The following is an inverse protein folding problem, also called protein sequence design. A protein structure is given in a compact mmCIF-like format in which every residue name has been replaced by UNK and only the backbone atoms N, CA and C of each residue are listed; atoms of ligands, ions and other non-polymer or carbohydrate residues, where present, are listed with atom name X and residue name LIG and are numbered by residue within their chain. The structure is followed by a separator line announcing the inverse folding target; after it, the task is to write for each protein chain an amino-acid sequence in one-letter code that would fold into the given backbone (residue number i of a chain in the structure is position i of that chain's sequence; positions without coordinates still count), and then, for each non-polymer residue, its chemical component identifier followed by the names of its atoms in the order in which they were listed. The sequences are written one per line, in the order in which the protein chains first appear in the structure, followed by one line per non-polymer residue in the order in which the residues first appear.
data_IF_285585779555
#
_entry.id   IF_285585779555
#
_cell.length_a   1.000
_cell.length_b   1.000
_cell.length_c   1.000
_cell.angle_alpha   90.00
_cell.angle_beta   90.00
_cell.angle_gamma   90.00
#
_symmetry.space_group_name_H-M   'P 1'
#
loop_
_entity.id
_entity.type
_entity.pdbx_description
1 polymer ?
#
# COMPACT_ATOMS: atom_id res chain seq x y z
N UNK A 1 -28.69 10.94 4.46
CA UNK A 1 -27.89 10.49 5.55
C UNK A 1 -27.24 11.04 6.59
N UNK A 2 -27.07 10.52 7.82
CA UNK A 2 -26.55 10.96 8.60
C UNK A 2 -25.54 11.29 9.26
N UNK A 3 -24.68 12.07 9.30
CA UNK A 3 -23.06 12.75 9.69
C UNK A 3 -22.25 11.87 10.06
N UNK A 4 -22.68 10.32 10.50
CA UNK A 4 -22.36 9.50 10.98
C UNK A 4 -22.22 8.07 10.02
N UNK A 5 -22.83 7.89 8.92
CA UNK A 5 -22.55 7.39 7.98
C UNK A 5 -20.98 7.57 7.60
N UNK A 6 -21.02 5.75 7.19
CA UNK A 6 -19.68 5.37 7.11
C UNK A 6 -19.66 3.94 6.08
N UNK A 7 -18.89 4.35 4.86
CA UNK A 7 -18.47 2.92 4.19
C UNK A 7 -17.04 2.39 4.66
N UNK A 8 -17.34 0.90 5.06
CA UNK A 8 -16.28 -0.04 5.99
C UNK A 8 -15.96 -0.69 4.76
N UNK A 9 -14.49 -0.88 4.24
CA UNK A 9 -14.07 -1.82 3.06
C UNK A 9 -12.30 -2.25 4.27
N UNK A 10 -12.31 -3.24 4.58
CA UNK A 10 -11.61 -3.09 6.20
C UNK A 10 -10.40 -3.77 5.16
N UNK A 11 -10.53 -4.26 4.07
CA UNK A 11 -9.06 -4.69 3.70
C UNK A 11 -9.61 -5.51 2.61
N UNK A 12 -8.03 -6.34 1.86
CA UNK A 12 -8.32 -7.06 0.44
C UNK A 12 -9.17 -8.20 0.70
N UNK A 13 -9.56 -8.80 -0.31
CA UNK A 13 -10.37 -10.13 0.03
C UNK A 13 -9.54 -11.27 0.41
N UNK A 14 -8.34 -10.86 0.17
CA UNK A 14 -6.99 -12.01 -0.01
C UNK A 14 -5.63 -11.34 0.69
N UNK A 15 -5.04 -12.26 1.91
CA UNK A 15 -3.60 -10.97 2.07
C UNK A 15 -2.94 -12.50 2.50
N UNK A 16 -1.49 -12.74 2.38
CA UNK A 16 -0.56 -13.56 2.77
C UNK A 16 0.85 -12.94 3.08
N UNK A 17 1.03 -12.89 3.65
CA UNK A 17 2.81 -12.81 4.26
C UNK A 17 3.33 -13.79 5.07
N UNK A 18 4.11 -14.43 4.31
CA UNK A 18 5.07 -15.40 4.65
C UNK A 18 6.35 -15.67 3.53
N UNK A 19 7.15 -16.28 4.10
CA UNK A 19 8.52 -17.22 3.01
C UNK A 19 7.34 -17.74 1.52
N UNK A 20 7.49 -17.25 0.31
CA UNK A 20 6.69 -18.74 -0.49
C UNK A 20 5.08 -17.99 -0.78
N UNK A 21 5.27 -16.50 -0.24
CA UNK A 21 3.39 -16.61 -0.34
C UNK A 21 3.43 -16.16 -1.64
N UNK A 22 4.18 -15.39 -2.78
CA UNK A 22 3.84 -15.46 -3.89
C UNK A 22 3.58 -17.04 -5.11
N UNK A 23 3.75 -18.06 -4.28
CA UNK A 23 3.08 -19.01 -5.09
C UNK A 23 1.61 -19.42 -4.43
N UNK A 24 0.90 -18.47 -3.80
CA UNK A 24 -0.61 -18.62 -3.33
C UNK A 24 -1.25 -18.08 -5.20
N UNK A 25 -0.57 -17.61 -6.05
CA UNK A 25 -1.26 -16.91 -7.02
C UNK A 25 -1.73 -17.79 -7.95
N UNK A 26 -0.75 -19.45 -7.74
CA UNK A 26 -1.57 -20.51 -8.86
C UNK A 26 -2.52 -20.57 -7.86
N UNK A 27 -3.07 -20.51 -6.84
CA UNK A 27 -4.19 -21.33 -6.27
C UNK A 27 -5.71 -20.38 -6.38
N UNK A 28 -5.69 -18.78 -7.00
CA UNK A 28 -6.48 -18.04 -7.59
C UNK A 28 -6.72 -17.86 -8.48
N UNK A 29 -5.79 -18.51 -9.40
CA UNK A 29 -6.02 -17.85 -11.09
C UNK A 29 -5.51 -19.36 -11.97
N UNK A 30 -6.06 -19.91 -12.96
CA UNK A 30 -6.16 -20.86 -13.55
C UNK A 30 -4.86 -20.57 -14.61
N UNK A 31 -3.98 -21.54 -15.14
CA UNK A 31 -2.73 -21.10 -15.71
C UNK A 31 -3.63 -20.44 -17.53
N UNK A 32 -4.82 -20.19 -17.74
CA UNK A 32 -5.30 -20.08 -19.06
C UNK A 32 -5.61 -18.18 -18.71
N UNK A 33 -6.28 -18.08 -16.95
CA UNK A 33 -6.21 -16.70 -16.76
C UNK A 33 -4.64 -16.23 -16.69
N UNK A 34 -3.43 -16.99 -16.26
CA UNK A 34 -2.15 -15.97 -15.94
C UNK A 34 -1.50 -15.85 -17.26
N UNK A 35 -1.86 -17.03 -18.23
CA UNK A 35 -1.16 -16.47 -19.86
C UNK A 35 -2.13 -15.18 -20.16
N UNK A 36 -2.64 -14.63 -19.51
CA UNK A 36 -3.67 -13.57 -19.92
C UNK A 36 -3.33 -12.42 -19.04
N UNK A 37 -2.40 -12.33 -17.80
CA UNK A 37 -2.18 -11.85 -16.85
C UNK A 37 -1.30 -10.45 -17.52
N UNK A 38 -1.44 -8.97 -17.09
CA UNK A 38 -0.96 -7.80 -16.76
C UNK A 38 0.10 -7.50 -15.66
N UNK A 39 1.38 -7.89 -16.00
CA UNK A 39 2.05 -7.48 -14.97
C UNK A 39 2.69 -5.87 -15.16
N UNK A 40 2.48 -5.16 -14.17
CA UNK A 40 2.78 -3.67 -14.07
C UNK A 40 4.12 -3.83 -13.27
N UNK A 41 5.41 -3.34 -13.16
CA UNK A 41 6.28 -3.36 -12.38
C UNK A 41 6.97 -2.09 -12.24
N UNK A 42 7.92 -1.36 -11.40
CA UNK A 42 8.80 -0.84 -10.89
C UNK A 42 10.04 -1.63 -11.44
N UNK A 43 11.35 -0.66 -12.14
CA UNK A 43 12.29 -1.02 -12.61
C UNK A 43 12.87 -1.61 -11.42
N UNK A 44 13.58 -0.99 -10.46
CA UNK A 44 13.99 -1.44 -9.23
C UNK A 44 13.25 -2.56 -8.56
N UNK A 45 11.98 -2.51 -8.38
CA UNK A 45 11.29 -3.21 -7.54
C UNK A 45 11.13 -4.96 -8.46
N UNK A 46 10.93 -4.69 -9.67
CA UNK A 46 11.14 -6.28 -10.01
C UNK A 46 12.52 -6.95 -9.98
N UNK A 47 13.77 -6.33 -10.07
CA UNK A 47 14.99 -6.75 -10.72
C UNK A 47 14.98 -7.71 -8.24
N UNK A 48 14.60 -6.64 -7.25
CA UNK A 48 14.55 -7.63 -5.96
C UNK A 48 13.52 -8.55 -6.25
N UNK A 49 12.01 -8.47 -6.83
CA UNK A 49 11.46 -9.73 -6.75
C UNK A 49 11.91 -10.55 -7.52
N UNK A 50 12.68 -10.65 -8.72
CA UNK A 50 12.87 -11.80 -9.61
C UNK A 50 13.09 -13.15 -8.90
N UNK A 51 13.72 -13.24 -7.88
CA UNK A 51 14.32 -14.55 -7.36
C UNK A 51 12.95 -15.31 -6.84
N UNK A 52 11.97 -14.59 -6.46
CA UNK A 52 10.30 -14.82 -5.86
C UNK A 52 9.27 -15.36 -6.64
N UNK A 53 9.61 -14.70 -8.28
CA UNK A 53 8.82 -14.81 -8.63
C UNK A 53 8.03 -15.79 -9.30
N UNK A 54 6.39 -16.22 -9.34
CA UNK A 54 6.20 -17.99 -9.88
C UNK A 54 6.65 -17.65 -11.67
N UNK A 55 6.30 -19.13 -12.12
CA UNK A 55 6.59 -18.88 -13.48
C UNK A 55 5.82 -18.43 -14.26
N UNK A 56 4.31 -18.11 -13.93
CA UNK A 56 3.93 -17.48 -14.35
C UNK A 56 3.90 -16.04 -15.02
N UNK A 57 4.93 -15.25 -14.10
CA UNK A 57 5.52 -14.40 -14.57
C UNK A 57 6.22 -14.08 -16.21
N UNK A 58 6.52 -15.60 -16.56
CA UNK A 58 6.88 -15.34 -17.86
C UNK A 58 6.70 -16.41 -18.55
N UNK A 59 4.47 -16.31 -18.52
CA UNK A 59 3.71 -17.15 -19.21
C UNK A 59 3.83 -16.35 -21.08
N UNK A 60 3.47 -17.48 -21.97
CA UNK A 60 3.46 -17.61 -22.92
C UNK A 60 1.97 -16.34 -23.15
N UNK A 61 2.09 -15.16 -23.65
CA UNK A 61 0.81 -14.21 -23.60
C UNK A 61 0.76 -13.54 -22.20
N UNK A 62 1.68 -13.70 -21.13
CA UNK A 62 1.49 -12.86 -20.07
C UNK A 62 1.87 -10.91 -20.41
N UNK A 63 1.50 -10.22 -20.33
CA UNK A 63 2.11 -9.02 -20.74
C UNK A 63 2.88 -8.54 -19.21
N UNK A 64 3.95 -7.73 -19.60
CA UNK A 64 5.24 -7.32 -18.68
C UNK A 64 5.11 -5.91 -18.93
N UNK A 65 4.59 -4.93 -18.23
CA UNK A 65 4.63 -3.47 -18.72
C UNK A 65 5.71 -2.60 -17.48
N UNK A 66 6.65 -2.36 -18.19
CA UNK A 66 7.62 -0.90 -16.98
C UNK A 66 6.54 -0.27 -16.51
N UNK A 67 6.86 0.43 -15.92
CA UNK A 67 5.99 1.72 -14.83
C UNK A 67 7.01 2.80 -14.53
N UNK A 68 7.07 3.50 -14.84
CA UNK A 68 8.45 4.81 -14.41
C UNK A 68 6.89 6.35 -14.51
N UNK A 69 6.90 6.24 -12.84
CA UNK A 69 5.69 7.51 -13.03
C UNK A 69 5.25 7.69 -11.63
N UNK A 70 3.66 8.18 -11.42
CA UNK A 70 3.00 8.68 -10.78
C UNK A 70 1.58 8.16 -10.68
N UNK A 71 0.69 7.64 -10.67
CA UNK A 71 -0.18 7.44 -11.27
C UNK A 71 -1.49 8.85 -11.15
N UNK A 72 -1.27 8.93 -12.46
CA UNK A 72 -1.48 9.89 -12.91
C UNK A 72 -2.47 9.63 -14.38
N UNK A 73 -3.63 10.64 -14.93
CA UNK A 73 -4.35 10.01 -15.75
C UNK A 73 -3.86 9.62 -16.51
N UNK A 74 -2.78 10.52 -17.51
CA UNK A 74 -2.05 10.26 -18.56
C UNK A 74 -1.56 8.52 -18.24
N UNK A 75 -0.74 8.11 -17.31
CA UNK A 75 -0.08 7.22 -17.69
C UNK A 75 -1.08 5.92 -17.01
N UNK A 76 -2.41 6.21 -16.81
CA UNK A 76 -2.89 4.65 -16.62
C UNK A 76 -3.67 4.74 -17.73
N UNK A 77 -4.01 5.68 -18.11
CA UNK A 77 -4.63 5.69 -19.59
C UNK A 77 -3.97 4.58 -20.33
N UNK A 78 -2.74 5.30 -20.88
CA UNK A 78 -1.77 4.71 -21.39
C UNK A 78 -1.94 3.35 -20.84
N UNK A 79 -1.22 2.54 -19.50
CA UNK A 79 -1.22 1.17 -19.27
C UNK A 79 -2.38 0.45 -19.50
N UNK A 80 -3.60 1.03 -19.68
CA UNK A 80 -5.04 0.64 -19.72
C UNK A 80 -5.18 -0.05 -21.57
N UNK A 81 -4.25 0.82 -22.51
CA UNK A 81 -4.47 0.79 -23.46
C UNK A 81 -3.41 -0.29 -23.89
N UNK A 82 -2.16 -0.52 -23.70
CA UNK A 82 -1.23 -1.58 -23.67
C UNK A 82 -2.13 -2.93 -22.90
N UNK A 83 -2.47 -3.15 -22.09
CA UNK A 83 -2.88 -3.85 -21.06
C UNK A 83 -3.91 -4.56 -22.07
N UNK A 84 -5.03 -4.29 -23.09
CA UNK A 84 -5.83 -4.98 -24.17
C UNK A 84 -7.35 -5.26 -23.09
N UNK A 85 -7.67 -5.21 -23.75
CA UNK A 85 -9.11 -6.02 -23.65
C UNK A 85 -9.32 -7.41 -23.27
N UNK A 86 -8.21 -8.42 -23.37
CA UNK A 86 -8.23 -9.27 -22.98
C UNK A 86 -7.68 -9.93 -21.59
N UNK A 87 -7.36 -9.50 -21.12
CA UNK A 87 -6.49 -9.10 -19.48
C UNK A 87 -7.76 -9.65 -19.04
N UNK A 88 -7.37 -10.76 -18.09
CA UNK A 88 -7.65 -11.51 -17.31
C UNK A 88 -7.61 -11.03 -15.67
N UNK A 89 -6.13 -10.42 -15.30
CA UNK A 89 -5.54 -9.80 -14.09
C UNK A 89 -4.87 -9.00 -14.01
N UNK A 90 -4.74 -7.77 -13.44
CA UNK A 90 -3.48 -6.84 -13.26
C UNK A 90 -2.77 -7.36 -12.04
N UNK A 91 -1.17 -7.56 -12.24
CA UNK A 91 -0.62 -7.63 -11.00
C UNK A 91 0.64 -6.75 -11.19
N UNK A 92 0.39 -6.18 -9.92
CA UNK A 92 1.21 -5.08 -9.25
C UNK A 92 3.25 -5.74 -8.58
N UNK A 93 3.76 -5.21 -9.46
CA UNK A 93 4.77 -5.39 -8.29
C UNK A 93 6.16 -4.24 -7.83
N UNK A 94 5.63 -3.29 -6.95
CA UNK A 94 6.93 -2.18 -6.56
C UNK A 94 5.96 -1.54 -5.07
N UNK A 95 6.53 -0.32 -5.20
CA UNK A 95 5.90 0.20 -4.26
C UNK A 95 4.46 1.17 -4.42
N UNK A 96 4.40 1.85 -3.31
CA UNK A 96 2.87 2.79 -3.27
C UNK A 96 2.62 3.38 -4.65
N UNK A 97 3.58 4.05 -5.34
CA UNK A 97 3.02 4.32 -6.76
C UNK A 97 2.72 3.26 -8.05
N UNK A 98 3.08 2.44 -7.54
CA UNK A 98 2.93 1.15 -8.82
C UNK A 98 1.78 0.56 -7.91
N UNK A 99 1.19 0.24 -6.86
CA UNK A 99 0.02 -0.03 -6.03
C UNK A 99 -1.16 0.64 -6.61
N UNK A 100 -1.07 2.07 -6.39
CA UNK A 100 -1.78 3.23 -6.91
C UNK A 100 -2.51 3.10 -8.06
N UNK A 101 -1.42 3.05 -9.29
CA UNK A 101 -1.64 2.76 -11.03
C UNK A 101 -2.03 1.59 -11.15
N UNK A 102 -1.65 0.56 -10.64
CA UNK A 102 -2.51 -0.60 -10.94
C UNK A 102 -3.67 -0.76 -10.33
N UNK A 103 -4.11 -0.42 -9.03
CA UNK A 103 -5.28 -0.65 -8.92
C UNK A 103 -6.42 0.54 -9.93
N UNK A 104 -6.15 1.34 -10.43
CA UNK A 104 -6.68 1.93 -11.24
C UNK A 104 -6.80 1.78 -12.08
N UNK A 105 -5.60 0.63 -13.08
CA UNK A 105 -5.88 0.45 -14.38
C UNK A 105 -6.77 -1.03 -13.83
N UNK A 106 -6.53 -1.55 -12.93
CA UNK A 106 -7.46 -3.18 -12.87
C UNK A 106 -8.73 -2.80 -12.73
N UNK A 107 -9.29 -1.85 -12.21
CA UNK A 107 -10.56 -0.87 -11.92
C UNK A 107 -10.89 -0.87 -13.63
N UNK A 108 -10.53 0.04 -14.33
CA UNK A 108 -10.66 0.58 -15.31
C UNK A 108 -10.73 -0.92 -16.67
N UNK A 109 -10.30 -1.84 -16.59
CA UNK A 109 -10.32 -2.79 -16.86
C UNK A 109 -11.49 -3.87 -16.83
N UNK A 110 -12.22 -3.49 -15.46
CA UNK A 110 -13.21 -4.11 -15.06
C UNK A 110 -12.43 -6.01 -14.47
N UNK A 111 -10.93 -5.79 -13.84
CA UNK A 111 -10.47 -7.10 -13.66
C UNK A 111 -10.36 -7.35 -12.55
N UNK A 112 -9.99 -8.58 -11.74
CA UNK A 112 -8.96 -8.28 -10.34
C UNK A 112 -7.88 -7.49 -10.49
N UNK A 113 -7.63 -7.16 -8.94
CA UNK A 113 -6.17 -6.28 -8.40
C UNK A 113 -4.81 -7.76 -7.44
N UNK A 114 -4.00 -7.65 -7.95
CA UNK A 114 -2.74 -9.05 -7.19
C UNK A 114 -1.93 -7.61 -6.86
N UNK A 115 -1.59 -8.09 -6.04
CA UNK A 115 -0.52 -6.43 -5.19
C UNK A 115 0.74 -7.35 -4.39
N UNK A 116 1.71 -6.84 -4.95
CA UNK A 116 3.14 -7.91 -4.52
C UNK A 116 3.96 -6.09 -4.00
N UNK A 117 3.84 -6.00 -2.98
CA UNK A 117 4.43 -4.64 -2.42
C UNK A 117 6.03 -5.32 -2.05
N UNK A 118 6.77 -4.73 -2.64
CA UNK A 118 8.25 -5.13 -2.79
C UNK A 118 8.93 -4.02 -1.65
N UNK A 119 8.43 -3.11 -0.99
CA UNK A 119 8.74 -2.23 0.24
C UNK A 119 7.62 -1.96 0.97
N UNK A 120 7.83 -2.01 2.45
CA UNK A 120 6.90 -1.84 3.38
C UNK A 120 7.17 -0.25 3.61
N UNK A 121 6.59 0.76 3.00
CA UNK A 121 6.93 2.16 2.95
C UNK A 121 5.08 3.17 3.15
N UNK A 122 4.32 2.45 2.89
CA UNK A 122 2.94 2.59 2.70
C UNK A 122 1.35 1.47 3.29
N UNK A 123 0.10 1.50 3.28
CA UNK A 123 -0.82 0.54 3.61
C UNK A 123 -1.17 0.66 1.81
N UNK A 124 -0.74 0.80 0.60
CA UNK A 124 -1.36 1.33 -0.70
C UNK A 124 -1.76 -0.13 -1.00
N UNK A 125 -0.88 -1.00 -1.18
CA UNK A 125 -1.18 -2.69 -1.42
C UNK A 125 -2.65 -2.92 -0.78
N UNK A 126 -2.73 -2.81 0.64
CA UNK A 126 -4.12 -3.27 1.06
C UNK A 126 -5.02 -2.14 1.00
N UNK A 127 -4.92 -0.71 1.03
CA UNK A 127 -6.31 0.05 0.49
C UNK A 127 -6.98 -0.33 -0.74
N UNK A 128 -8.23 0.07 -0.77
CA UNK A 128 -9.04 -0.18 -1.90
C UNK A 128 -9.11 1.88 -2.61
N UNK A 129 -8.23 2.29 -2.41
CA UNK A 129 -7.50 3.81 -2.64
C UNK A 129 -6.67 4.29 -3.82
N UNK A 130 -6.25 4.91 -4.80
CA UNK A 130 -5.44 5.67 -5.07
C UNK A 130 -5.00 6.90 -4.92
N UNK A 131 -4.00 7.81 -4.87
CA UNK A 131 -3.61 8.71 -4.84
C UNK A 131 -3.62 9.34 -6.33
N UNK A 132 -3.83 10.07 -6.33
CA UNK A 132 -3.90 10.81 -8.11
C UNK A 132 -2.80 12.04 -8.16
N UNK A 133 -1.89 11.98 -9.02
CA UNK A 133 -1.44 13.17 -9.64
C UNK A 133 -1.01 13.52 -11.01
N UNK A 134 -1.03 15.01 -10.85
CA UNK A 134 -0.68 15.56 -12.12
C UNK A 134 0.72 15.17 -12.70
N UNK A 135 0.86 15.49 -14.17
CA UNK A 135 2.48 15.50 -14.48
C UNK A 135 3.49 15.81 -14.07
N UNK A 136 3.28 16.86 -13.30
CA UNK A 136 4.44 17.35 -12.53
C UNK A 136 4.97 16.85 -11.76
N UNK A 137 4.31 15.61 -10.84
CA UNK A 137 4.73 14.82 -9.72
C UNK A 137 3.95 15.45 -8.27
N UNK A 138 2.48 16.28 -8.72
CA UNK A 138 2.03 16.69 -7.35
C UNK A 138 1.18 16.22 -7.26
N UNK A 139 0.51 16.03 -5.79
CA UNK A 139 -0.93 15.11 -5.46
C UNK A 139 -1.89 15.73 -5.57
N UNK A 140 -3.08 15.52 -6.35
CA UNK A 140 -4.50 15.92 -6.35
C UNK A 140 -5.31 15.83 -5.51
N UNK A 141 -5.85 14.31 -5.75
CA UNK A 141 -6.96 13.95 -5.08
C UNK A 141 -6.54 12.26 -4.67
N UNK A 142 -7.46 12.12 -3.38
CA UNK A 142 -7.19 10.68 -3.80
C UNK A 142 -8.66 9.88 -4.26
N UNK A 143 -8.91 8.64 -4.69
CA UNK A 143 -9.75 8.06 -5.33
C UNK A 143 -10.19 6.77 -4.28
N UNK A 144 -11.59 6.37 -3.46
CA UNK A 144 -11.54 5.12 -3.19
C UNK A 144 -12.68 4.53 -4.09
N UNK A 145 -12.12 3.58 -4.27
CA UNK A 145 -12.88 2.38 -4.97
C UNK A 145 -13.73 1.76 -4.51
N UNK A 146 -14.62 1.26 -4.94
CA UNK A 146 -16.11 0.25 -4.31
C UNK A 146 -15.66 -1.31 -4.31
N UNK A 147 -14.94 -1.64 -4.61
CA UNK A 147 -14.49 -3.19 -4.45
C UNK A 147 -13.16 -3.05 -3.12
N UNK A 148 -13.22 -4.07 -2.50
CA UNK A 148 -11.97 -4.21 -1.81
C UNK A 148 -10.67 -5.15 -3.19
N UNK A 149 -10.07 -4.79 -2.74
CA UNK A 149 -8.28 -5.13 -3.54
C UNK A 149 -8.87 -6.85 -3.58
N UNK A 150 -8.23 -7.53 -4.75
CA UNK A 150 -8.67 -9.35 -4.54
C UNK A 150 -7.60 -9.73 -3.95
N UNK A 151 -6.15 -9.64 -4.07
CA UNK A 151 -5.48 -10.40 -3.38
C UNK A 151 -3.99 -9.35 -3.07
N UNK A 152 -3.56 -9.77 -1.70
CA UNK A 152 -1.80 -8.80 -1.73
C UNK A 152 -1.17 -10.46 -1.30
N UNK A 153 -0.07 -10.29 -1.66
CA UNK A 153 1.03 -11.14 -1.20
C UNK A 153 2.31 -10.80 -0.67
N UNK A 154 2.50 -10.66 0.16
CA UNK A 154 3.97 -9.70 0.99
C UNK A 154 4.82 -11.44 1.19
N UNK A 155 5.92 -11.22 0.15
CA UNK A 155 7.22 -12.04 0.64
C UNK A 155 7.70 -11.34 1.17
N UNK A 156 8.47 -11.46 2.30
CA UNK A 156 9.26 -11.02 3.66
C UNK A 156 10.60 -10.68 3.10
N UNK A 157 10.95 -11.73 2.20
CA UNK A 157 12.34 -11.36 1.83
C UNK A 157 12.69 -10.21 1.27
N UNK A 158 11.71 -10.03 0.11
CA UNK A 158 11.82 -8.65 -0.88
C UNK A 158 12.00 -7.37 -0.11
N UNK A 159 11.16 -7.79 0.59
CA UNK A 159 10.92 -6.05 2.31
C UNK A 159 12.36 -6.42 2.70
N UNK A 160 12.41 -7.07 2.92
CA UNK A 160 14.24 -7.40 3.45
C UNK A 160 15.52 -6.82 2.52
N UNK A 161 14.95 -7.14 1.44
CA UNK A 161 16.09 -6.93 0.48
C UNK A 161 16.51 -5.39 0.35
N UNK A 162 14.98 -4.60 0.49
CA UNK A 162 14.52 -3.37 0.28
C UNK A 162 15.68 -2.48 0.68
N UNK A 163 15.91 -1.11 0.35
CA UNK A 163 16.86 -0.12 0.92
C UNK A 163 15.67 0.51 2.42
N UNK A 164 16.59 0.19 3.77
CA UNK A 164 15.83 0.70 4.90
C UNK A 164 15.25 1.69 5.06
N UNK A 165 15.68 2.53 4.38
CA UNK A 165 15.00 3.92 4.29
C UNK A 165 13.59 3.98 4.38
N UNK A 166 12.87 3.16 3.34
CA UNK A 166 11.89 2.96 2.94
C UNK A 166 10.50 2.33 4.21
N UNK A 167 11.42 1.25 4.93
CA UNK A 167 10.71 0.37 6.23
C UNK A 167 10.83 1.90 7.14
N UNK A 168 12.00 2.32 7.60
CA UNK A 168 11.71 4.04 8.40
C UNK A 168 10.61 4.66 8.07
N UNK A 169 10.37 5.11 6.76
CA UNK A 169 9.92 6.08 6.31
C UNK A 169 8.21 5.13 6.55
N UNK A 170 7.86 4.03 6.30
CA UNK A 170 6.75 3.28 6.47
C UNK A 170 6.12 3.17 7.95
N UNK A 171 7.51 3.13 9.17
CA UNK A 171 7.28 3.58 10.65
C UNK A 171 6.40 4.62 10.54
N UNK A 172 6.77 5.43 10.05
CA UNK A 172 6.56 6.96 10.17
C UNK A 172 5.45 7.13 9.77
N UNK A 173 5.09 6.57 8.65
CA UNK A 173 4.03 7.09 7.59
C UNK A 173 2.82 6.19 8.94
N UNK A 174 2.72 5.15 9.53
CA UNK A 174 1.82 4.22 10.28
C UNK A 174 1.74 4.83 11.45
N UNK A 175 2.82 5.12 12.10
CA UNK A 175 2.51 5.89 13.37
C UNK A 175 1.34 7.04 13.24
N UNK A 176 1.33 7.76 12.38
CA UNK A 176 0.44 8.90 12.02
C UNK A 176 -1.23 8.21 12.60
N UNK A 177 -1.29 7.09 12.04
CA UNK A 177 -2.29 6.73 11.78
C UNK A 177 -3.03 6.73 13.82
N UNK A 178 -2.17 6.75 14.68
CA UNK A 178 -2.97 6.80 16.67
C UNK A 178 -2.87 8.17 16.12
N UNK A 179 -1.66 9.15 15.73
CA UNK A 179 -2.04 10.02 16.13
C UNK A 179 -3.06 11.47 15.94
N UNK A 180 -3.30 10.89 14.27
CA UNK A 180 -4.58 11.25 13.73
C UNK A 180 -5.86 11.17 13.92
N UNK A 181 -6.13 9.44 14.55
CA UNK A 181 -7.43 9.19 14.44
C UNK A 181 -7.90 9.69 15.59
N UNK A 182 -6.65 9.97 16.79
CA UNK A 182 -7.57 10.43 18.44
C UNK A 182 -7.78 11.58 18.09
N UNK A 183 -7.60 12.84 17.28
CA UNK A 183 -7.84 14.01 17.31
C UNK A 183 -8.98 14.23 16.13
N UNK A 184 -9.25 13.17 14.89
CA UNK A 184 -10.17 13.17 14.33
C UNK A 184 -11.77 12.94 14.87
N UNK A 185 -11.51 11.89 16.28
CA UNK A 185 -13.02 11.15 17.15
C UNK A 185 -12.50 11.82 18.46
N UNK A 186 -12.59 12.61 18.90
CA UNK A 186 -12.12 13.02 20.43
C UNK A 186 -12.82 12.04 21.45
N UNK A 187 -14.20 11.71 21.02
CA UNK A 187 -15.70 11.26 21.69
C UNK A 187 -15.89 9.82 20.74
N UNK A 188 -14.71 8.90 20.92
CA UNK A 188 -14.91 7.44 20.34
C UNK A 188 -16.50 6.98 20.81
N UNK A 189 -16.63 6.88 21.70
CA UNK A 189 -18.01 6.12 22.35
C UNK A 189 -19.11 6.42 21.50
N UNK A 190 -19.12 7.60 20.98
CA UNK A 190 -20.47 8.02 20.31
C UNK A 190 -20.30 7.61 18.82
N UNK A 191 -18.96 7.43 18.80
CA UNK A 191 -18.94 6.76 16.84
C UNK A 191 -19.17 5.25 17.05
N UNK A 192 -19.87 4.88 15.36
CA UNK A 192 -20.32 3.54 15.17
C UNK A 192 -18.52 2.37 15.93
N UNK A 193 -19.45 1.29 15.85
CA UNK A 193 -18.19 0.25 16.24
C UNK A 193 -17.08 -0.08 15.57
N UNK A 194 -17.58 0.03 14.16
CA UNK A 194 -15.78 0.06 13.24
C UNK A 194 -15.02 1.11 13.20
N UNK A 195 -15.71 2.08 13.66
CA UNK A 195 -14.51 3.43 13.58
C UNK A 195 -13.76 3.10 15.44
N UNK A 196 -14.78 2.54 16.65
CA UNK A 196 -13.60 2.41 17.38
C UNK A 196 -13.09 1.49 17.55
N UNK A 197 -13.01 0.45 16.20
CA UNK A 197 -12.67 -1.03 16.29
C UNK A 197 -11.19 -0.28 15.25
N UNK A 198 -11.08 0.51 14.61
CA UNK A 198 -10.11 1.19 14.01
C UNK A 198 -9.27 1.93 14.68
N UNK A 199 -9.75 3.19 15.89
CA UNK A 199 -9.27 3.91 16.56
C UNK A 199 -8.29 2.73 17.70
N UNK A 200 -8.79 1.59 17.80
CA UNK A 200 -8.34 0.31 18.76
C UNK A 200 -6.81 -0.12 18.09
N UNK A 201 -7.46 -0.53 16.49
CA UNK A 201 -6.23 -1.04 15.82
C UNK A 201 -4.69 0.13 15.56
N UNK A 202 -5.12 0.85 15.07
CA UNK A 202 -4.02 2.18 15.52
C UNK A 202 -3.66 2.31 16.63
N UNK A 203 -4.42 2.13 17.80
CA UNK A 203 -3.44 1.89 19.18
C UNK A 203 -2.47 0.79 19.35
N UNK A 204 -3.21 -0.49 18.70
CA UNK A 204 -2.52 -1.34 18.99
C UNK A 204 -0.92 -1.03 17.75
N UNK A 205 -1.19 -1.16 16.80
CA UNK A 205 -0.03 -0.61 15.68
C UNK A 205 0.90 0.40 16.09
N UNK A 206 0.43 1.38 16.76
CA UNK A 206 1.57 2.16 17.49
C UNK A 206 2.38 1.72 18.66
N UNK A 207 1.79 1.02 19.71
CA UNK A 207 1.95 -0.36 20.57
C UNK A 207 3.16 -1.00 19.90
N UNK A 208 3.18 -1.96 18.85
CA UNK A 208 4.31 -2.74 18.03
C UNK A 208 4.99 -1.21 17.57
N UNK A 209 4.74 -0.55 16.77
CA UNK A 209 5.92 -0.21 16.10
C UNK A 209 6.62 0.54 17.00
N UNK A 210 6.61 0.77 18.28
CA UNK A 210 6.96 1.83 19.69
C UNK A 210 7.83 0.77 19.83
N UNK A 211 7.38 -0.64 20.24
CA UNK A 211 8.12 -2.05 20.60
C UNK A 211 9.46 -2.21 19.73
N UNK A 212 9.11 -2.36 18.72
CA UNK A 212 9.93 -3.11 17.70
C UNK A 212 10.61 -2.95 16.46
N UNK A 213 10.30 -1.23 16.37
CA UNK A 213 10.85 -0.82 15.23
C UNK A 213 12.24 -0.86 14.98
N UNK A 214 12.63 -0.27 16.46
CA UNK A 214 14.20 -0.50 15.95
C UNK A 214 15.06 -1.79 15.81
N UNK A 215 14.48 -2.98 16.46
CA UNK A 215 15.03 -4.76 16.32
C UNK A 215 14.59 -4.61 15.01
N UNK A 216 13.62 -4.50 14.46
CA UNK A 216 13.46 -4.91 13.26
C UNK A 216 13.85 -4.03 11.96
N UNK A 217 14.37 -2.53 12.18
CA UNK A 217 15.46 -2.09 11.36
C UNK A 217 17.13 -2.56 11.76
N UNK A 218 17.10 -2.63 12.88
CA UNK A 218 18.05 -3.85 12.57
C UNK A 218 18.19 -4.97 12.16
N UNK A 219 17.28 -5.79 11.92
CA UNK A 219 17.41 -7.00 11.71
C UNK A 219 17.62 -6.88 10.03
N UNK A 220 16.54 -5.71 9.30
CA UNK A 220 16.75 -5.67 7.95
C UNK A 220 18.39 -5.33 7.88
N UNK A 221 18.87 -4.79 8.26
CA UNK A 221 20.67 -4.01 8.27
C UNK A 221 21.33 -5.90 7.99
N UNK A 222 21.17 -7.05 9.34
CA UNK A 222 21.56 -8.29 9.28
C UNK A 222 20.93 -9.23 8.02
N UNK A 223 20.26 -8.56 7.30
CA UNK A 223 19.60 -9.65 6.88
C UNK A 223 18.55 -10.35 7.43
N UNK A 224 17.66 -10.48 8.71
CA UNK A 224 17.27 -11.27 9.20
C UNK A 224 16.12 -10.81 8.93
N UNK A 225 15.04 -12.44 9.24
CA UNK A 225 13.79 -12.38 9.37
C UNK A 225 13.15 -12.83 10.66
N UNK A 226 13.38 -11.97 11.47
CA UNK A 226 12.72 -12.05 13.08
C UNK A 226 11.11 -11.76 12.87
N UNK A 227 10.89 -12.19 14.05
CA UNK A 227 9.06 -11.92 14.39
C UNK A 227 8.58 -10.14 14.56
N UNK A 228 9.48 -9.55 15.21
CA UNK A 228 9.89 -8.16 14.77
C UNK A 228 9.91 -7.71 13.83
N UNK A 229 10.67 -7.76 13.29
CA UNK A 229 10.77 -7.57 10.97
C UNK A 229 9.43 -7.83 10.54
N UNK A 230 8.88 -8.82 11.13
CA UNK A 230 7.55 -9.84 10.26
C UNK A 230 6.56 -8.37 10.78
N UNK A 231 6.55 -8.56 12.45
CA UNK A 231 5.42 -7.19 12.83
C UNK A 231 5.24 -6.07 12.40
N UNK A 232 6.10 -5.46 12.22
CA UNK A 232 6.56 -3.94 11.76
C UNK A 232 6.08 -4.29 10.48
N UNK A 233 6.39 -5.14 9.56
CA UNK A 233 5.65 -5.20 7.82
C UNK A 233 4.64 -5.70 8.27
N UNK A 234 3.94 -5.93 8.62
CA UNK A 234 2.38 -6.41 8.84
C UNK A 234 1.64 -4.78 9.23
N UNK A 235 2.76 -4.51 10.52
CA UNK A 235 1.85 -3.39 11.04
C UNK A 235 1.83 -1.93 10.02
N UNK A 236 2.65 -1.96 9.02
CA UNK A 236 2.67 -0.95 7.77
C UNK A 236 1.70 -1.52 7.19
N UNK A 237 1.70 -2.35 6.27
CA UNK A 237 0.99 -2.62 5.18
C UNK A 237 -0.53 -3.45 5.55
N UNK A 238 -0.83 -4.31 6.34
CA UNK A 238 -2.31 -4.71 6.74
C UNK A 238 -2.63 -3.75 7.79
N UNK A 239 -2.14 -3.71 8.75
CA UNK A 239 -2.62 -2.50 9.96
C UNK A 239 -2.87 -0.71 9.64
N UNK A 240 -1.85 -0.92 8.79
CA UNK A 240 -2.15 0.77 8.62
C UNK A 240 -3.61 1.48 7.51
N UNK A 241 -3.86 0.05 6.90
CA UNK A 241 -4.59 -0.40 5.73
C UNK A 241 -5.75 -0.23 6.18
N UNK A 242 -6.01 -1.27 7.26
CA UNK A 242 -7.60 -2.01 8.06
C UNK A 242 -7.57 -0.77 8.95
N UNK A 243 -6.98 0.30 9.63
CA UNK A 243 -7.22 1.56 9.97
C UNK A 243 -8.61 2.66 9.87
N UNK A 244 -7.83 2.49 8.51
CA UNK A 244 -8.39 3.57 7.36
C UNK A 244 -9.85 2.79 6.82
N UNK A 245 -9.64 1.49 6.68
CA UNK A 245 -11.21 0.85 6.09
C UNK A 245 -12.08 0.73 6.86
N UNK A 246 -11.65 0.62 8.51
CA UNK A 246 -12.94 0.56 9.01
C UNK A 246 -13.28 1.92 10.03
N UNK A 247 -12.49 2.75 9.86
CA UNK A 247 -12.95 4.12 10.11
C UNK A 247 -12.92 5.31 9.10
N UNK A 248 -12.33 4.79 8.22
CA UNK A 248 -13.10 5.98 7.24
C UNK A 248 -12.40 7.29 7.27
N UNK A 249 -13.17 8.42 7.21
CA UNK A 249 -12.33 9.92 7.69
C UNK A 249 -12.50 10.19 9.30
N UNK A 250 -12.81 9.02 10.03
CA UNK A 250 -12.60 9.27 11.18
C UNK A 250 -10.67 8.52 11.54
N UNK A 251 -9.86 7.87 10.86
CA UNK A 251 -9.39 7.54 11.47
C UNK A 251 -7.97 7.37 9.96
N UNK A 252 -8.18 8.48 8.63
CA UNK A 252 -7.72 7.80 7.74
C UNK A 252 -5.95 8.89 7.66
N UNK A 253 -6.49 10.28 7.47
CA UNK A 253 -5.70 11.41 7.54
C UNK A 253 -6.06 12.05 8.24
N UNK A 254 -5.48 13.61 8.96
CA UNK A 254 -5.37 14.24 9.94
C UNK A 254 -4.51 15.79 9.39
N UNK A 255 -3.80 16.40 10.47
CA UNK A 255 -2.77 17.27 10.35
C UNK A 255 -1.60 16.88 9.86
N UNK A 256 -1.08 15.60 10.64
CA UNK A 256 0.50 14.89 10.09
C UNK A 256 0.56 14.65 8.21
N UNK A 257 -0.54 14.45 7.97
CA UNK A 257 -0.72 14.29 6.08
C UNK A 257 -0.83 15.64 5.59
N UNK A 258 -2.03 16.36 6.61
CA UNK A 258 -1.90 18.05 5.71
C UNK A 258 -0.64 18.72 5.60
N UNK A 259 0.55 18.84 6.77
CA UNK A 259 1.58 19.30 6.87
C UNK A 259 2.13 18.71 5.57
N UNK A 260 2.46 16.99 5.43
CA UNK A 260 3.03 16.17 4.20
C UNK A 260 2.75 17.05 3.03
N UNK A 261 1.32 17.12 2.70
CA UNK A 261 0.47 17.89 1.39
C UNK A 261 1.55 19.18 1.42
N UNK A 262 1.14 20.23 1.81
CA UNK A 262 2.40 21.31 2.32
C UNK A 262 3.66 21.29 2.21
N UNK A 263 4.54 19.95 2.47
CA UNK A 263 5.90 20.20 1.82
C UNK A 263 5.95 19.53 0.62
N UNK A 264 4.83 19.04 -0.10
CA UNK A 264 4.86 18.44 -1.46
C UNK A 264 5.86 19.81 -2.48
N UNK A 265 4.77 21.04 -1.87
CA UNK A 265 5.25 21.89 -2.82
C UNK A 265 6.82 22.83 -2.12
N UNK A 266 7.60 22.16 -1.53
CA UNK A 266 8.93 22.74 -1.44
C UNK A 266 9.57 22.21 -2.31
N UNK A 267 10.59 22.51 -2.83
CA UNK A 267 11.15 21.81 -3.56
C UNK A 267 12.57 21.21 -2.73
N UNK A 268 13.46 21.87 -1.82
CA UNK A 268 14.08 21.67 -0.87
C UNK A 268 13.73 20.20 -0.50
N UNK A 269 12.27 19.83 -0.35
CA UNK A 269 11.67 18.10 0.34
C UNK A 269 11.38 17.16 -0.34
N UNK A 270 11.77 17.83 -1.40
CA UNK A 270 11.47 16.49 -3.50
C UNK A 270 12.16 15.24 -2.25
N UNK A 271 13.33 15.62 -2.07
CA UNK A 271 14.25 14.21 -1.91
C UNK A 271 13.73 13.52 -0.44
N UNK A 272 12.59 13.66 0.49
CA UNK A 272 12.42 13.06 1.59
C UNK A 272 10.85 12.38 1.00
N UNK A 273 11.08 10.91 1.40
CA UNK A 273 9.93 9.87 1.71
C UNK A 273 8.58 10.51 2.03
N UNK A 274 7.69 10.02 1.57
CA UNK A 274 6.33 10.67 2.33
C UNK A 274 6.13 10.39 3.50
N UNK A 275 6.30 9.48 4.12
CA UNK A 275 6.34 8.91 5.78
C UNK A 275 7.23 9.80 6.40
N UNK A 276 8.43 9.91 5.70
CA UNK A 276 9.64 10.74 6.36
C UNK A 276 8.72 12.26 6.62
N UNK A 277 8.13 13.34 5.73
CA UNK A 277 7.34 14.04 5.74
C UNK A 277 6.31 13.99 6.38
N UNK A 278 5.47 12.49 6.57
CA UNK A 278 4.30 12.71 7.50
C UNK A 278 4.57 12.09 9.48
N UNK A 279 6.05 11.47 9.10
CA UNK A 279 6.81 11.42 10.49
C UNK A 279 7.05 13.21 11.17
N UNK A 280 7.71 13.93 10.49
CA UNK A 280 7.44 15.44 10.93
C UNK A 280 6.17 15.93 10.88
N UNK A 281 5.52 15.68 10.52
CA UNK A 281 3.99 16.10 10.66
C UNK A 281 3.26 15.84 12.12
N UNK A 282 3.37 14.60 12.39
CA UNK A 282 3.12 14.44 13.81
C UNK A 282 3.83 15.35 14.78
N UNK A 283 5.08 15.82 14.66
CA UNK A 283 5.51 16.77 15.46
C UNK A 283 5.21 18.28 15.70
N UNK A 284 4.27 18.11 14.57
CA UNK A 284 3.77 19.88 14.16
C UNK A 284 2.38 19.52 14.63
N UNK A 285 1.54 18.52 14.63
CA UNK A 285 0.22 18.26 15.22
C UNK A 285 0.05 18.62 16.74
#
# INVERSE_FOLDING_TARGET
MSNTDIRVVPGPANYFSHPGSLAQLDNFFTPEQLSRAVWIYGERAIEGARPFLPASFNAPGAKRLLFKGHCSERDVTHLVDESGSDASVVIGVGGGAVMDTVKAVARRLGVPFVGIPTIAATCAAWTPLSVWYNDAGQALHFEIFDDANFLVLVEPQIVLNAPAEYLLAGIGDTLAKWYEAVVLAPEPENLPLTVRLGINGALAIRDVLLARSEEALADQQRGEQTQAFRDVVDAIIAGGGMVGGLGERYTRVAAAHAVHNGLTVLPQTEKYLHGTKVAYGILVQ
#
